data_IF_498201688705
#
_entry.id   IF_498201688705
#
_cell.length_a   1.000
_cell.length_b   1.000
_cell.length_c   1.000
_cell.angle_alpha   90.00
_cell.angle_beta   90.00
_cell.angle_gamma   90.00
#
_symmetry.space_group_name_H-M   'P 1'
#
loop_
_entity.id
_entity.type
_entity.pdbx_description
1 polymer ?
#
# COMPACT_ATOMS: atom_id res chain seq x y z
N UNK A 1 1.33 30.43 18.62
CA UNK A 1 1.02 29.72 17.58
C UNK A 1 1.31 28.47 18.22
N UNK A 2 0.27 27.33 18.00
CA UNK A 2 0.33 26.20 18.94
C UNK A 2 0.95 25.89 17.74
N UNK A 3 2.35 25.18 17.44
CA UNK A 3 2.99 24.39 16.87
C UNK A 3 2.91 22.58 17.11
N UNK A 4 2.40 22.07 16.19
CA UNK A 4 2.17 20.52 16.08
C UNK A 4 0.33 19.73 16.12
N UNK A 5 -0.19 20.52 15.66
CA UNK A 5 -1.64 19.83 15.18
C UNK A 5 -1.34 19.73 13.62
N UNK A 6 -0.18 19.04 13.02
CA UNK A 6 -0.21 18.80 11.51
C UNK A 6 -0.67 17.69 11.15
N UNK A 7 -1.60 17.48 10.10
CA UNK A 7 -2.32 16.25 9.81
C UNK A 7 -1.86 16.08 8.28
N UNK A 8 -1.79 14.72 7.39
CA UNK A 8 -1.98 14.70 6.39
C UNK A 8 -2.96 13.53 6.08
N UNK A 9 -3.76 13.98 5.14
CA UNK A 9 -5.19 13.68 4.50
C UNK A 9 -4.48 13.36 2.70
N UNK A 10 -4.64 12.12 2.54
CA UNK A 10 -4.78 11.45 1.10
C UNK A 10 -6.50 11.58 0.66
N UNK A 11 -7.23 11.90 -0.42
CA UNK A 11 -7.80 11.95 -0.74
C UNK A 11 -8.53 10.93 -2.25
N UNK A 12 -9.33 10.35 -1.98
CA UNK A 12 -9.73 9.34 -3.69
C UNK A 12 -11.01 10.36 -3.71
N UNK A 13 -10.98 11.12 -4.57
CA UNK A 13 -12.31 12.12 -5.28
C UNK A 13 -12.45 12.33 -6.68
N UNK A 14 -13.36 12.60 -7.12
CA UNK A 14 -13.61 12.98 -8.41
C UNK A 14 -13.83 14.17 -8.77
N UNK A 15 -12.66 15.37 -8.69
CA UNK A 15 -12.81 16.36 -8.84
C UNK A 15 -12.71 16.82 -10.41
N UNK A 16 -13.46 18.23 -10.42
CA UNK A 16 -13.05 18.68 -12.13
C UNK A 16 -11.99 19.22 -12.58
N UNK A 17 -10.31 18.60 -11.37
CA UNK A 17 -9.27 18.25 -11.88
C UNK A 17 -9.09 17.23 -12.20
N UNK A 18 -9.32 15.97 -11.79
CA UNK A 18 -9.61 14.46 -12.30
C UNK A 18 -10.58 14.44 -13.66
N UNK A 19 -11.46 14.98 -13.54
CA UNK A 19 -12.48 15.57 -15.30
C UNK A 19 -11.73 15.77 -16.41
N UNK A 20 -10.60 17.18 -16.21
CA UNK A 20 -9.80 17.62 -17.11
C UNK A 20 -8.79 16.60 -17.82
N UNK A 21 -8.39 15.93 -17.37
CA UNK A 21 -7.63 14.54 -18.03
C UNK A 21 -8.06 14.11 -19.37
N UNK A 22 -7.33 14.13 -20.69
CA UNK A 22 -8.14 13.52 -21.51
C UNK A 22 -7.84 12.51 -21.46
N UNK A 23 -9.20 11.88 -21.66
CA UNK A 23 -9.45 10.11 -22.15
C UNK A 23 -9.05 9.96 -23.26
N UNK A 24 -7.97 9.06 -23.01
CA UNK A 24 -6.97 8.66 -24.51
C UNK A 24 -7.59 7.43 -24.83
N UNK A 25 -9.39 7.23 -24.41
CA UNK A 25 -10.06 5.61 -24.95
C UNK A 25 -11.18 6.41 -24.86
N UNK A 26 -12.25 5.98 -25.63
CA UNK A 26 -13.36 6.24 -25.58
C UNK A 26 -14.02 5.78 -24.49
N UNK A 27 -14.71 6.40 -23.44
CA UNK A 27 -15.19 6.24 -22.27
C UNK A 27 -16.21 5.43 -22.25
N UNK A 28 -16.22 3.96 -21.63
CA UNK A 28 -17.32 3.22 -21.61
C UNK A 28 -18.12 4.24 -20.68
N UNK A 29 -19.76 4.31 -20.82
CA UNK A 29 -20.72 4.89 -20.06
C UNK A 29 -20.73 4.21 -18.58
N UNK A 30 -20.36 3.20 -18.31
CA UNK A 30 -19.94 2.47 -16.81
C UNK A 30 -19.26 3.63 -16.13
N UNK A 31 -18.02 4.12 -16.16
CA UNK A 31 -16.54 5.56 -15.71
C UNK A 31 -17.78 6.14 -15.25
N UNK A 32 -19.04 6.76 -15.86
CA UNK A 32 -19.41 7.76 -14.82
C UNK A 32 -20.50 7.27 -13.60
N UNK A 33 -20.50 6.44 -13.40
CA UNK A 33 -21.38 5.67 -12.25
C UNK A 33 -20.22 5.48 -11.19
N UNK A 34 -19.38 4.97 -11.46
CA UNK A 34 -18.15 5.25 -10.69
C UNK A 34 -17.49 6.92 -9.83
N UNK A 35 -17.92 7.79 -11.02
CA UNK A 35 -17.22 9.15 -10.57
C UNK A 35 -18.51 9.56 -9.12
N UNK A 36 -19.58 9.50 -9.31
CA UNK A 36 -20.54 9.79 -8.59
C UNK A 36 -20.22 9.06 -6.92
N UNK A 37 -19.87 8.13 -7.08
CA UNK A 37 -19.21 6.67 -5.70
C UNK A 37 -18.04 8.09 -5.09
N UNK A 38 -17.72 8.69 -5.90
CA UNK A 38 -15.96 9.25 -5.40
C UNK A 38 -16.74 10.52 -5.22
N UNK A 39 -17.97 11.13 -5.15
CA UNK A 39 -18.31 12.63 -4.52
C UNK A 39 -17.48 13.35 -3.86
N UNK A 40 -16.71 14.22 -4.15
CA UNK A 40 -16.30 15.20 -3.13
C UNK A 40 -16.54 15.63 -1.87
N UNK A 41 -18.03 15.94 -1.93
CA UNK A 41 -19.23 16.82 -0.82
C UNK A 41 -18.80 15.60 0.38
N UNK A 42 -18.80 14.55 -0.04
CA UNK A 42 -18.82 13.41 0.64
C UNK A 42 -17.73 13.27 1.58
N UNK A 43 -16.73 13.76 1.17
CA UNK A 43 -15.25 13.86 1.89
C UNK A 43 -15.40 15.27 2.83
N UNK A 44 -15.85 16.34 2.12
CA UNK A 44 -15.70 17.35 2.94
C UNK A 44 -15.63 17.62 4.63
N UNK A 45 -16.89 17.16 5.14
CA UNK A 45 -16.78 16.57 6.63
C UNK A 45 -16.00 16.43 7.74
N UNK A 46 -15.35 15.19 7.20
CA UNK A 46 -14.11 14.79 7.96
C UNK A 46 -12.96 15.61 7.72
N UNK A 47 -12.51 16.56 6.92
CA UNK A 47 -11.76 17.14 6.32
C UNK A 47 -11.47 18.61 7.40
N UNK A 48 -12.60 19.29 7.66
CA UNK A 48 -13.22 20.26 8.21
C UNK A 48 -13.57 19.53 9.46
N UNK A 49 -13.67 18.73 10.47
CA UNK A 49 -13.62 18.30 11.74
C UNK A 49 -11.86 18.12 11.74
N UNK A 50 -11.46 18.06 11.43
CA UNK A 50 -9.39 18.12 11.95
C UNK A 50 -9.43 19.39 12.41
N UNK A 51 -9.87 21.01 11.91
CA UNK A 51 -9.31 22.18 12.78
C UNK A 51 -10.28 22.25 14.09
N UNK A 52 -10.96 21.24 13.84
CA UNK A 52 -12.03 21.74 15.67
C UNK A 52 -11.16 21.61 16.32
N UNK A 53 -11.81 22.07 17.60
CA UNK A 53 -11.12 21.83 19.15
C UNK A 53 -11.55 20.59 19.77
N UNK A 54 -12.55 19.93 18.57
CA UNK A 54 -12.69 18.02 19.66
C UNK A 54 -11.71 17.43 19.21
N UNK A 55 -11.21 17.94 17.66
CA UNK A 55 -9.51 17.00 17.27
C UNK A 55 -8.33 16.92 17.69
N UNK A 56 -8.14 17.96 19.10
CA UNK A 56 -7.18 18.71 19.44
C UNK A 56 -6.11 17.11 19.84
N UNK A 57 -6.75 16.01 20.00
CA UNK A 57 -6.03 14.95 20.67
C UNK A 57 -5.02 14.29 19.25
N UNK A 58 -6.01 14.56 18.02
CA UNK A 58 -5.14 13.70 16.69
C UNK A 58 -3.99 14.24 15.84
N UNK A 59 -3.27 14.21 16.42
CA UNK A 59 -1.47 15.05 15.43
C UNK A 59 -1.13 13.65 14.75
N UNK A 60 -0.27 14.50 14.17
CA UNK A 60 0.96 13.70 13.22
C UNK A 60 0.11 12.63 12.42
N UNK A 61 -0.93 12.36 12.45
CA UNK A 61 -1.37 11.23 11.20
C UNK A 61 -1.93 11.49 9.64
N UNK A 62 -1.45 10.13 9.38
CA UNK A 62 -1.93 10.57 8.10
C UNK A 62 -3.11 9.70 7.83
N UNK A 63 -3.94 10.46 7.14
CA UNK A 63 -5.51 9.96 6.78
C UNK A 63 -5.40 9.17 5.00
N UNK A 64 -6.49 8.23 5.11
CA UNK A 64 -6.72 8.49 3.51
C UNK A 64 -8.04 8.00 3.40
N UNK A 65 -8.68 9.08 2.82
CA UNK A 65 -10.15 8.85 2.64
C UNK A 65 -11.00 8.58 1.62
N UNK A 66 -11.94 8.17 1.45
CA UNK A 66 -12.64 7.75 0.57
C UNK A 66 -13.96 7.29 0.67
N UNK A 67 -14.68 8.47 -0.01
CA UNK A 67 -16.10 8.43 -0.24
C UNK A 67 -16.71 8.51 1.28
N UNK A 68 -17.41 7.45 1.82
CA UNK A 68 -17.81 7.17 3.40
C UNK A 68 -16.75 6.47 4.44
N UNK A 69 -15.63 6.24 3.70
CA UNK A 69 -14.97 5.74 4.20
C UNK A 69 -13.42 6.19 4.94
N UNK A 70 -12.86 6.12 5.87
CA UNK A 70 -11.64 6.53 5.76
C UNK A 70 -10.33 5.54 6.33
N UNK A 71 -9.15 5.54 6.78
CA UNK A 71 -8.40 4.74 6.86
C UNK A 71 -7.52 5.80 7.44
N UNK A 72 -6.85 5.21 8.73
CA UNK A 72 -5.88 5.13 9.18
C UNK A 72 -4.48 4.87 8.77
N UNK A 73 -3.82 5.49 8.51
CA UNK A 73 -2.28 4.70 7.77
C UNK A 73 -1.30 5.04 8.91
N UNK A 74 -0.34 3.75 9.16
CA UNK A 74 0.84 3.77 9.43
C UNK A 74 1.59 4.66 9.22
N UNK A 75 2.50 5.30 9.55
CA UNK A 75 3.70 5.68 8.96
C UNK A 75 5.15 4.82 8.88
N UNK A 76 5.08 4.64 7.74
CA UNK A 76 6.07 3.89 6.84
C UNK A 76 7.36 3.96 7.73
N UNK A 77 8.03 3.20 8.16
CA UNK A 77 9.58 3.34 9.04
C UNK A 77 10.33 2.08 7.82
N UNK A 78 11.97 2.75 7.55
CA UNK A 78 12.35 1.29 6.68
C UNK A 78 12.60 0.28 7.86
N UNK A 79 12.19 -0.93 7.31
CA UNK A 79 11.90 -2.17 8.13
C UNK A 79 13.63 -2.63 8.21
N UNK A 80 14.08 -2.88 7.17
CA UNK A 80 15.43 -2.92 6.77
C UNK A 80 16.47 -2.31 6.03
N UNK A 81 17.80 -1.84 6.06
CA UNK A 81 18.39 -1.25 4.78
C UNK A 81 19.76 -2.04 4.66
N UNK A 82 19.88 -2.44 3.25
CA UNK A 82 21.24 -2.64 3.16
C UNK A 82 21.97 -1.74 1.77
N UNK A 83 23.42 -1.66 2.21
CA UNK A 83 24.20 -1.12 1.44
C UNK A 83 24.97 -1.73 0.89
N UNK A 84 25.21 -1.47 -0.60
CA UNK A 84 26.73 -2.50 -1.62
C UNK A 84 27.31 -1.27 -2.25
N UNK A 85 28.25 -1.03 -1.54
CA UNK A 85 29.68 -0.03 -2.15
C UNK A 85 30.50 -0.42 -3.77
N UNK A 86 30.21 -1.50 -4.16
CA UNK A 86 30.30 -1.89 -5.50
C UNK A 86 29.03 -1.05 -6.24
N UNK A 87 27.94 -0.94 -6.05
CA UNK A 87 26.58 -0.68 -6.53
C UNK A 87 25.66 -1.84 -6.72
N UNK A 88 24.80 -1.78 -6.83
CA UNK A 88 23.75 -2.53 -7.48
C UNK A 88 23.57 -3.28 -8.85
N UNK A 89 23.60 -4.58 -9.47
CA UNK A 89 23.18 -4.99 -10.53
C UNK A 89 22.45 -5.49 -10.70
N UNK A 90 21.33 -6.01 -11.95
CA UNK A 90 20.10 -6.62 -12.28
C UNK A 90 20.69 -8.30 -11.40
N UNK A 91 21.45 -8.47 -11.09
CA UNK A 91 21.59 -10.19 -10.43
C UNK A 91 21.74 -10.05 -9.19
N UNK A 92 22.43 -8.76 -8.59
CA UNK A 92 22.65 -8.73 -7.17
C UNK A 92 21.05 -8.19 -6.35
N UNK A 93 20.50 -7.54 -7.31
CA UNK A 93 18.79 -7.61 -6.91
C UNK A 93 17.92 -8.87 -7.02
N UNK A 94 18.23 -9.61 -7.69
CA UNK A 94 17.32 -10.57 -8.55
C UNK A 94 17.62 -12.08 -7.97
N UNK A 95 18.77 -12.11 -6.97
CA UNK A 95 18.84 -12.38 -5.77
C UNK A 95 18.42 -11.81 -4.12
N UNK A 96 16.44 -12.71 -4.93
CA UNK A 96 15.59 -11.99 -4.18
C UNK A 96 15.69 -11.94 -2.11
N UNK A 97 16.84 -10.76 -1.81
CA UNK A 97 16.75 -10.70 -0.73
C UNK A 97 18.33 -10.61 -0.35
N UNK A 98 19.47 -9.68 -0.86
CA UNK A 98 20.41 -9.80 0.14
C UNK A 98 19.85 -10.00 1.71
N UNK A 99 20.89 -10.94 2.31
CA UNK A 99 20.16 -11.67 3.72
C UNK A 99 19.79 -10.75 4.95
N UNK A 100 19.77 -9.48 4.78
CA UNK A 100 19.56 -8.19 5.51
C UNK A 100 18.52 -8.24 5.70
N UNK A 101 18.06 -8.03 4.19
CA UNK A 101 16.21 -7.26 3.66
C UNK A 101 15.74 -8.65 4.19
N UNK A 102 15.97 -10.21 4.08
CA UNK A 102 15.11 -11.34 3.12
C UNK A 102 14.23 -11.47 4.97
N UNK A 103 14.88 -11.72 5.64
CA UNK A 103 13.92 -11.45 6.94
C UNK A 103 12.55 -10.37 7.18
N UNK A 104 13.06 -8.89 6.87
CA UNK A 104 11.92 -8.27 6.68
C UNK A 104 10.92 -8.10 5.82
N UNK A 105 10.62 -9.09 5.58
CA UNK A 105 9.66 -8.97 3.92
C UNK A 105 8.60 -9.81 4.55
N UNK A 106 7.38 -8.54 4.43
CA UNK A 106 5.89 -9.22 4.43
C UNK A 106 5.40 -10.05 3.39
N UNK A 107 5.47 -11.03 2.84
CA UNK A 107 4.38 -11.25 1.68
C UNK A 107 2.95 -10.79 1.82
N UNK A 108 2.61 -10.13 0.77
CA UNK A 108 1.46 -9.67 0.57
C UNK A 108 0.22 -10.77 -0.42
N UNK A 109 0.80 -11.47 -0.98
CA UNK A 109 0.50 -12.64 -1.30
C UNK A 109 0.55 -14.10 -1.16
N UNK A 110 0.22 -15.12 -1.41
CA UNK A 110 0.37 -16.64 -1.62
C UNK A 110 2.24 -16.56 -1.91
N UNK A 111 2.83 -17.19 -0.89
CA UNK A 111 4.09 -17.45 -0.98
C UNK A 111 4.18 -18.85 -1.52
N UNK A 112 4.31 -18.60 -2.80
CA UNK A 112 4.59 -20.35 -3.84
C UNK A 112 5.70 -20.92 -2.73
N UNK A 113 5.77 -21.70 -1.82
CA UNK A 113 6.75 -22.32 -1.12
C UNK A 113 6.99 -23.33 -2.28
N UNK A 114 8.20 -22.96 -3.08
CA UNK A 114 8.92 -23.91 -3.97
C UNK A 114 9.46 -24.66 -3.28
N UNK A 115 8.20 -26.14 -3.89
CA UNK A 115 8.86 -27.27 -3.59
C UNK A 115 9.89 -27.05 -4.28
N UNK A 116 10.67 -27.90 -3.37
CA UNK A 116 12.17 -28.43 -4.59
C UNK A 116 11.74 -30.27 -4.75
N UNK A 117 11.24 -30.31 -6.11
CA UNK A 117 10.75 -31.55 -6.37
C UNK A 117 12.21 -31.95 -6.67
N UNK A 118 12.60 -33.11 -5.45
CA UNK A 118 13.82 -33.51 -5.82
C UNK A 118 13.81 -34.74 -6.57
N UNK A 119 14.26 -34.23 -7.81
CA UNK A 119 14.21 -35.76 -8.35
C UNK A 119 15.36 -36.66 -7.69
N UNK A 120 14.39 -37.50 -6.90
CA UNK A 120 14.67 -39.18 -6.83
C UNK A 120 15.03 -39.95 -8.04
N UNK A 121 16.34 -39.66 -8.04
CA UNK A 121 16.95 -40.84 -8.71
C UNK A 121 16.58 -42.33 -8.28
N UNK A 122 15.45 -43.07 -8.43
CA UNK A 122 15.20 -44.27 -8.95
C UNK A 122 15.20 -45.45 -7.17
N UNK A 123 14.67 -44.45 -6.19
CA UNK A 123 14.25 -45.17 -5.03
C UNK A 123 13.79 -44.36 -3.91
N UNK A 124 12.05 -44.86 -3.88
CA UNK A 124 11.11 -44.86 -3.15
C UNK A 124 11.47 -43.58 -1.94
N UNK A 125 10.21 -42.39 -2.25
CA UNK A 125 9.61 -41.66 -1.57
C UNK A 125 8.79 -41.73 -0.27
N UNK A 126 9.25 -42.45 1.08
CA UNK A 126 8.32 -42.66 2.24
C UNK A 126 8.15 -41.31 2.78
N UNK A 127 6.36 -41.16 2.50
CA UNK A 127 6.05 -39.95 3.45
C UNK A 127 5.65 -40.64 4.70
N UNK A 128 6.11 -39.94 5.29
CA UNK A 128 6.07 -40.12 7.19
C UNK A 128 5.31 -38.65 7.18
N UNK A 129 3.81 -39.33 7.45
CA UNK A 129 2.54 -38.43 8.07
C UNK A 129 2.48 -38.89 9.41
N UNK A 130 3.03 -38.02 10.58
CA UNK A 130 2.28 -37.90 11.98
C UNK A 130 2.76 -36.92 12.69
N UNK A 131 1.09 -36.33 12.56
CA UNK A 131 0.79 -34.97 13.42
C UNK A 131 1.31 -33.85 13.70
#
# INVERSE_FOLDING_TARGET
MQWGRLNRVALFAFTRMAGSVPASTPRSPGTHAGSDALNPAKIAPFTLALPSEQAREVKNQVFVVRSKEFYLMSQPRAIRTARNDAGWTVGSCLAWGHPDVQAGVVPTGPVARRVQLIRSDGLRPRILLSL
#
